data_IF_114439663201
#
_entry.id   IF_114439663201
#
_cell.length_a   1.000
_cell.length_b   1.000
_cell.length_c   1.000
_cell.angle_alpha   90.00
_cell.angle_beta   90.00
_cell.angle_gamma   90.00
#
_symmetry.space_group_name_H-M   'P 1'
#
loop_
_entity.id
_entity.type
_entity.pdbx_description
1 polymer ?
#
# COMPACT_ATOMS: atom_id res chain seq x y z
N UNK A 1 -4.63 3.32 2.05
CA UNK A 1 -5.26 1.70 1.76
C UNK A 1 -6.02 1.32 3.14
N UNK A 2 -7.26 0.87 3.03
CA UNK A 2 -7.86 1.07 4.81
C UNK A 2 -6.76 -0.03 5.91
N UNK A 3 -6.82 0.85 7.15
CA UNK A 3 -6.22 -0.47 7.99
C UNK A 3 -6.90 -1.86 8.11
N UNK A 4 -7.96 -2.15 8.30
CA UNK A 4 -9.15 -2.84 8.17
C UNK A 4 -8.27 -3.78 7.51
N UNK A 5 -8.16 -4.46 6.43
CA UNK A 5 -7.59 -4.94 5.38
C UNK A 5 -6.40 -5.63 6.34
N UNK A 6 -5.38 -5.01 7.07
CA UNK A 6 -4.37 -5.81 7.86
C UNK A 6 -4.95 -6.29 8.89
N UNK A 7 -5.72 -5.79 9.77
CA UNK A 7 -6.10 -6.21 10.93
C UNK A 7 -7.55 -7.57 10.50
N UNK A 8 -7.71 -7.57 9.59
CA UNK A 8 -8.97 -8.86 8.98
C UNK A 8 -8.11 -9.67 8.03
N UNK A 9 -6.89 -9.93 7.82
CA UNK A 9 -6.32 -10.33 7.14
C UNK A 9 -6.35 -10.40 5.64
N UNK A 10 -6.92 -9.57 5.16
CA UNK A 10 -7.35 -9.37 4.16
C UNK A 10 -6.40 -9.35 3.16
N UNK A 11 -5.49 -8.03 3.24
CA UNK A 11 -4.28 -8.22 2.29
C UNK A 11 -3.37 -9.31 2.61
N UNK A 12 -3.31 -10.44 3.91
CA UNK A 12 -2.28 -11.53 3.72
C UNK A 12 -2.86 -12.64 2.74
N UNK A 13 -4.19 -12.54 2.81
CA UNK A 13 -4.48 -13.51 1.68
C UNK A 13 -4.79 -13.19 0.81
N UNK A 14 -4.14 -11.91 0.39
CA UNK A 14 -4.19 -11.42 -1.36
C UNK A 14 -2.93 -12.52 -2.26
N UNK A 15 -2.76 -12.83 -3.35
CA UNK A 15 -1.75 -13.12 -4.16
C UNK A 15 -1.18 -11.86 -4.35
N UNK A 16 0.24 -11.86 -4.82
CA UNK A 16 1.38 -11.18 -4.63
C UNK A 16 1.39 -9.91 -5.89
N UNK A 17 0.44 -10.71 -6.95
CA UNK A 17 0.20 -9.85 -7.62
C UNK A 17 -0.99 -8.82 -7.83
N UNK A 18 -2.14 -9.63 -6.67
CA UNK A 18 -2.56 -8.12 -6.42
C UNK A 18 -2.63 -7.48 -6.01
N UNK A 19 -1.44 -7.42 -4.80
CA UNK A 19 -1.11 -6.68 -3.76
C UNK A 19 0.06 -5.83 -4.07
N UNK A 20 0.86 -6.53 -5.92
CA UNK A 20 1.37 -5.34 -6.45
C UNK A 20 0.88 -4.07 -6.80
N UNK A 21 -0.54 -4.34 -7.66
CA UNK A 21 -1.41 -3.37 -8.25
C UNK A 21 -2.55 -2.83 -7.48
N UNK A 22 -2.98 -3.09 -6.32
CA UNK A 22 -4.00 -2.38 -5.62
C UNK A 22 -3.64 -0.79 -5.47
N UNK A 23 -2.66 -0.82 -4.31
CA UNK A 23 -1.91 0.61 -4.09
C UNK A 23 -2.27 1.57 -5.18
N UNK A 24 -1.78 1.27 -6.36
CA UNK A 24 -2.06 1.79 -7.88
C UNK A 24 -3.17 1.58 -8.21
N UNK A 25 -4.19 0.78 -7.93
CA UNK A 25 -5.90 1.64 -8.46
C UNK A 25 -6.34 2.21 -7.42
N UNK A 26 -6.05 2.10 -6.27
CA UNK A 26 -6.30 2.95 -4.95
C UNK A 26 -5.68 4.58 -5.22
N UNK A 27 -4.89 5.02 -5.39
CA UNK A 27 -4.30 5.82 -5.83
C UNK A 27 -4.70 6.56 -6.95
N UNK A 28 -5.60 5.90 -7.93
CA UNK A 28 -5.99 6.95 -9.16
C UNK A 28 -7.43 7.17 -8.86
N UNK A 29 -8.09 6.55 -7.41
CA UNK A 29 -9.72 6.80 -6.87
C UNK A 29 -9.62 8.12 -6.94
N UNK A 30 -10.85 8.59 -7.65
CA UNK A 30 -11.40 10.26 -7.19
C UNK A 30 -12.05 10.22 -6.16
N UNK A 31 -12.60 11.32 -5.63
CA UNK A 31 -13.41 11.44 -4.45
C UNK A 31 -14.77 10.77 -4.08
N UNK A 32 -15.38 10.14 -5.51
CA UNK A 32 -16.34 8.92 -5.40
C UNK A 32 -15.66 7.24 -5.38
N UNK A 33 -14.36 7.45 -4.87
CA UNK A 33 -13.87 5.81 -5.24
C UNK A 33 -13.27 4.95 -6.15
N UNK A 34 -13.60 6.26 -7.16
CA UNK A 34 -13.61 5.52 -9.00
C UNK A 34 -12.58 5.69 -9.50
N UNK A 35 -11.37 4.85 -9.90
CA UNK A 35 -10.37 4.94 -11.60
C UNK A 35 -10.46 4.50 -12.19
N UNK A 36 -10.02 4.82 -13.22
CA UNK A 36 -10.12 4.32 -14.44
C UNK A 36 -8.10 4.10 -14.98
N UNK A 37 -7.50 3.59 -14.69
CA UNK A 37 -6.11 4.24 -14.82
C UNK A 37 -6.30 2.17 -16.08
N UNK A 38 -5.38 2.40 -17.16
CA UNK A 38 -4.98 1.05 -18.11
C UNK A 38 -4.44 0.15 -17.70
N UNK A 39 -4.83 -0.87 -17.82
CA UNK A 39 -3.46 -2.20 -17.23
C UNK A 39 -2.50 -1.73 -17.62
N UNK A 40 -1.68 -1.13 -18.42
CA UNK A 40 -0.55 -0.60 -18.69
C UNK A 40 0.01 0.46 -17.98
N UNK A 41 -0.87 1.64 -17.54
CA UNK A 41 -0.60 2.45 -16.49
C UNK A 41 -0.29 1.73 -15.51
N UNK A 42 -1.04 0.51 -14.67
CA UNK A 42 -0.85 -0.25 -13.36
C UNK A 42 0.34 -1.11 -13.75
N UNK A 43 0.50 -1.10 -14.88
CA UNK A 43 1.77 -2.32 -15.03
C UNK A 43 3.26 -1.32 -14.24
N UNK A 44 3.34 -0.59 -15.98
CA UNK A 44 4.09 0.89 -15.14
C UNK A 44 4.11 1.09 -13.52
N UNK A 45 3.58 1.70 -13.13
CA UNK A 45 3.54 2.33 -11.75
C UNK A 45 4.12 1.09 -11.00
N UNK A 46 2.93 -0.06 -10.97
CA UNK A 46 3.58 -1.25 -9.97
C UNK A 46 4.82 -1.98 -10.64
N UNK A 47 5.46 -1.53 -11.51
CA UNK A 47 6.94 -2.48 -12.00
C UNK A 47 6.81 -3.53 -12.12
N UNK A 48 5.38 -4.12 -13.24
CA UNK A 48 4.68 -5.59 -13.57
C UNK A 48 4.89 -5.59 -14.68
N UNK A 49 4.16 -7.13 -15.11
CA UNK A 49 4.24 -6.59 -16.61
C UNK A 49 2.25 -6.84 -16.82
N UNK A 50 1.70 -6.26 -17.66
CA UNK A 50 0.81 -6.75 -17.82
C UNK A 50 -0.43 -7.94 -17.70
N UNK A 51 0.83 -9.03 -17.87
CA UNK A 51 0.48 -10.28 -17.65
C UNK A 51 -0.10 -10.13 -16.16
N UNK A 52 0.54 -9.59 -15.40
CA UNK A 52 1.22 -9.93 -14.08
C UNK A 52 -0.84 -8.78 -13.43
N UNK A 53 -0.02 -7.72 -13.95
CA UNK A 53 -1.48 -6.88 -13.72
C UNK A 53 -3.43 -7.79 -14.13
N UNK A 54 -3.17 -8.50 -15.13
CA UNK A 54 -4.35 -9.52 -15.46
C UNK A 54 -4.71 -10.52 -14.51
N UNK A 55 -3.48 -11.31 -13.67
CA UNK A 55 -3.81 -11.67 -12.63
C UNK A 55 -3.78 -11.27 -11.66
N UNK A 56 -3.22 -10.19 -11.16
CA UNK A 56 -3.73 -9.28 -9.85
C UNK A 56 -4.91 -9.21 -9.69
N UNK A 57 -5.09 -8.44 -11.24
CA UNK A 57 -7.04 -8.03 -11.19
C UNK A 57 -8.02 -9.35 -10.86
N UNK A 58 -7.74 -10.46 -11.26
CA UNK A 58 -8.14 -11.73 -11.16
C UNK A 58 -8.27 -12.12 -9.71
N UNK A 59 -7.29 -12.17 -9.09
CA UNK A 59 -6.89 -12.28 -7.20
C UNK A 59 -7.70 -10.93 -6.58
N UNK A 60 -8.41 -10.19 -7.28
CA UNK A 60 -8.62 -9.06 -6.67
C UNK A 60 -10.24 -9.07 -6.19
N UNK A 61 -11.54 -10.02 -7.19
CA UNK A 61 -12.51 -10.47 -7.31
C UNK A 61 -12.99 -11.37 -5.84
N UNK A 62 -13.87 -10.40 -5.64
CA UNK A 62 -14.31 -10.91 -3.85
C UNK A 62 -13.12 -10.20 -2.62
N UNK A 63 -12.09 -9.39 -3.38
CA UNK A 63 -11.98 -8.86 -2.15
C UNK A 63 -12.82 -7.75 -1.83
N UNK A 64 -12.55 -7.34 -0.34
CA UNK A 64 -13.77 -6.20 0.35
C UNK A 64 -13.74 -4.79 -0.47
N UNK A 65 -14.87 -4.29 -0.87
CA UNK A 65 -14.69 -3.17 -0.97
C UNK A 65 -14.45 -2.97 -2.59
N UNK A 66 -14.02 -4.05 -3.45
CA UNK A 66 -13.20 -3.96 -4.49
C UNK A 66 -14.67 -4.64 -5.14
N UNK A 67 -14.67 -3.44 -6.46
CA UNK A 67 -15.57 -3.85 -8.02
C UNK A 67 -14.87 -3.25 -9.26
N UNK A 68 -14.51 -4.36 -10.02
CA UNK A 68 -14.26 -3.91 -11.74
C UNK A 68 -15.81 -4.06 -12.52
N UNK A 69 -15.72 -3.22 -13.15
CA UNK A 69 -16.86 -3.02 -14.79
C UNK A 69 -16.50 -2.97 -15.58
N UNK A 70 -16.39 -3.54 -16.41
CA UNK A 70 -16.70 -3.17 -18.05
C UNK A 70 -17.84 -2.13 -18.38
N UNK A 71 -17.04 -0.84 -19.18
CA UNK A 71 -18.12 -0.18 -20.16
C UNK A 71 -17.68 0.16 -21.23
N UNK A 72 -18.07 0.57 -22.49
CA UNK A 72 -18.16 0.97 -23.48
C UNK A 72 -17.43 2.34 -23.76
N UNK A 73 -16.34 2.38 -24.58
CA UNK A 73 -16.05 3.74 -24.33
C UNK A 73 -16.88 5.06 -25.29
N UNK A 74 -16.68 6.08 -25.78
CA UNK A 74 -18.25 7.15 -27.10
C UNK A 74 -17.41 6.42 -28.32
N UNK A 75 -15.91 5.82 -28.33
CA UNK A 75 -15.86 5.32 -29.65
C UNK A 75 -15.39 3.68 -29.97
N UNK A 76 -16.69 3.09 -29.15
CA UNK A 76 -17.05 1.98 -29.08
C UNK A 76 -15.88 0.81 -28.67
N UNK A 77 -14.82 1.37 -27.59
CA UNK A 77 -13.66 0.18 -27.57
C UNK A 77 -13.99 -0.06 -25.84
N UNK A 78 -13.76 -1.20 -25.50
CA UNK A 78 -14.16 -2.04 -23.95
C UNK A 78 -12.56 -1.44 -23.60
N UNK A 79 -13.38 -1.01 -22.24
CA UNK A 79 -12.76 -0.52 -20.95
C UNK A 79 -13.21 -0.44 -19.61
N UNK A 80 -12.37 -0.42 -18.67
CA UNK A 80 -12.86 -0.95 -17.24
C UNK A 80 -12.10 0.08 -15.89
N UNK A 81 -13.43 0.21 -15.55
CA UNK A 81 -13.11 0.96 -14.20
C UNK A 81 -13.24 0.26 -12.93
N UNK A 82 -12.30 1.12 -12.03
CA UNK A 82 -12.50 0.19 -10.62
C UNK A 82 -12.95 0.95 -9.70
N UNK A 83 -14.16 0.29 -9.21
CA UNK A 83 -14.33 0.93 -7.80
C UNK A 83 -13.73 0.84 -6.57
N UNK A 84 -13.36 1.82 -5.45
CA UNK A 84 -12.98 1.07 -4.08
C UNK A 84 -13.28 1.67 -3.44
N UNK A 85 -14.98 1.35 -2.74
CA UNK A 85 -15.46 2.37 -1.91
C UNK A 85 -15.70 1.85 -0.74
N UNK A 86 -14.94 2.88 0.57
CA UNK A 86 -15.44 2.74 1.88
C UNK A 86 -16.57 2.60 2.16
N UNK A 87 -17.20 1.33 3.33
CA UNK A 87 -18.16 1.01 3.17
C UNK A 87 -18.41 2.01 4.34
N UNK A 88 -17.50 2.69 5.40
CA UNK A 88 -17.52 3.35 6.41
C UNK A 88 -17.29 5.02 6.08
N UNK A 89 -18.01 5.96 7.16
CA UNK A 89 -17.30 7.16 6.84
C UNK A 89 -16.22 7.78 7.85
N UNK A 90 -15.47 6.53 8.56
CA UNK A 90 -14.77 6.60 9.70
C UNK A 90 -13.19 5.86 9.30
N UNK A 91 -13.47 5.51 8.04
CA UNK A 91 -12.17 3.95 7.99
C UNK A 91 -10.71 4.92 8.29
N UNK A 92 -10.14 4.24 9.12
CA UNK A 92 -8.78 4.71 8.94
C UNK A 92 -7.90 4.39 8.02
N UNK A 93 -7.20 5.03 7.45
CA UNK A 93 -6.39 4.75 5.68
C UNK A 93 -4.78 4.64 6.52
N UNK A 94 -4.34 4.12 5.59
CA UNK A 94 -2.44 4.81 5.38
C UNK A 94 -2.73 5.47 4.54
N UNK A 95 -2.05 6.36 4.59
CA UNK A 95 -1.90 7.72 3.93
C UNK A 95 -0.23 6.77 3.34
N UNK A 96 -0.34 7.09 1.90
CA UNK A 96 0.88 7.00 1.12
C UNK A 96 1.25 8.33 -0.42
N UNK A 97 2.33 8.84 0.02
CA UNK A 97 2.23 9.89 -1.00
C UNK A 97 1.77 9.95 -2.35
N UNK A 98 1.59 10.89 -3.52
CA UNK A 98 1.64 10.25 -4.54
C UNK A 98 3.03 10.20 -5.45
N UNK A 99 4.04 11.22 -4.92
CA UNK A 99 5.41 11.05 -5.51
C UNK A 99 6.14 9.56 -5.09
N UNK A 100 5.50 9.16 -4.15
CA UNK A 100 6.15 7.44 -3.95
C UNK A 100 5.79 6.77 -4.85
N UNK A 101 4.26 6.56 -5.57
CA UNK A 101 4.03 6.04 -6.64
C UNK A 101 4.96 6.81 -7.98
N UNK A 102 4.46 7.72 -8.30
CA UNK A 102 4.98 8.20 -9.25
C UNK A 102 6.58 8.97 -9.58
N UNK A 103 7.61 9.08 -8.49
CA UNK A 103 8.70 8.62 -8.67
C UNK A 103 9.57 7.37 -8.96
N UNK A 104 8.29 6.18 -8.84
CA UNK A 104 8.67 4.48 -9.18
C UNK A 104 9.16 3.71 -8.13
N UNK A 105 9.75 4.12 -6.88
CA UNK A 105 9.88 3.72 -5.57
C UNK A 105 8.63 2.24 -5.34
N UNK A 106 7.84 2.70 -5.95
CA UNK A 106 6.84 1.15 -5.82
C UNK A 106 7.02 0.30 -6.56
N UNK A 107 7.57 0.76 -7.73
CA UNK A 107 7.67 -0.01 -8.90
C UNK A 107 8.64 -0.74 -8.50
N UNK A 108 10.36 -0.39 -8.10
CA UNK A 108 11.82 -1.23 -7.46
C UNK A 108 11.08 -2.45 -6.53
N UNK A 109 10.38 -1.71 -5.78
CA UNK A 109 10.27 -2.48 -4.50
C UNK A 109 9.95 -4.84 -5.19
N UNK A 110 10.64 -5.04 -4.47
CA UNK A 110 10.41 -6.80 -4.70
C UNK A 110 9.35 -7.16 -4.61
N UNK A 111 8.84 -7.88 -4.82
CA UNK A 111 7.18 -8.69 -4.58
C UNK A 111 6.81 -9.00 -3.50
N UNK A 112 7.80 -9.31 -2.57
CA UNK A 112 7.62 -9.38 -1.26
C UNK A 112 7.75 -8.57 -0.16
N UNK A 113 8.64 -7.11 -0.56
CA UNK A 113 8.26 -6.11 -0.55
C UNK A 113 7.43 -5.06 -0.11
N UNK A 114 6.63 -5.41 -1.40
CA UNK A 114 5.20 -4.90 -1.74
C UNK A 114 4.28 -5.60 -0.86
N UNK A 115 4.61 -6.93 -0.24
CA UNK A 115 3.36 -7.56 0.32
C UNK A 115 3.83 -7.35 1.81
N UNK A 116 4.61 -6.88 2.74
CA UNK A 116 5.19 -6.13 3.69
C UNK A 116 4.63 -4.70 3.77
N UNK A 117 4.99 -4.11 3.32
CA UNK A 117 4.45 -2.52 2.96
C UNK A 117 3.81 -1.81 3.89
N UNK A 118 2.35 -2.44 3.52
CA UNK A 118 1.35 -1.61 4.57
C UNK A 118 1.12 -2.40 6.03
N UNK A 119 1.95 -3.91 5.97
CA UNK A 119 1.51 -4.77 7.09
C UNK A 119 3.07 -3.46 7.89
N UNK A 120 3.89 -3.14 7.44
CA UNK A 120 4.61 -2.43 8.71
C UNK A 120 4.14 -0.80 8.76
N UNK A 121 3.85 -0.04 7.72
CA UNK A 121 3.00 1.13 8.18
C UNK A 121 1.67 0.48 9.32
N UNK A 122 1.41 -0.22 8.86
CA UNK A 122 -0.34 -0.62 10.17
C UNK A 122 0.93 -0.83 11.89
N UNK A 123 1.84 -0.74 11.80
CA UNK A 123 2.30 -1.60 13.45
C UNK A 123 3.09 -0.61 13.54
N UNK A 124 3.63 0.83 12.60
CA UNK A 124 4.87 1.40 12.49
C UNK A 124 4.07 2.58 13.10
N UNK A 125 4.81 3.15 14.60
CA UNK A 125 4.25 4.66 15.13
C UNK A 125 5.55 5.43 15.59
N UNK A 126 5.13 6.60 15.55
CA UNK A 126 6.37 7.77 15.72
C UNK A 126 6.26 8.29 17.23
N UNK A 127 7.03 9.11 18.01
CA UNK A 127 7.00 9.35 19.33
C UNK A 127 7.83 10.38 19.06
N UNK A 128 7.99 11.94 19.24
CA UNK A 128 9.35 12.77 19.35
C UNK A 128 9.83 12.37 20.37
N UNK A 129 9.41 12.37 21.65
CA UNK A 129 10.36 12.34 22.79
C UNK A 129 11.43 11.22 22.47
N UNK A 130 11.14 10.05 21.88
CA UNK A 130 12.20 9.23 21.59
C UNK A 130 12.84 9.55 20.55
N UNK A 131 12.29 10.35 19.21
CA UNK A 131 13.13 10.44 18.27
C UNK A 131 14.07 11.44 18.20
N UNK A 132 13.57 12.72 19.45
CA UNK A 132 14.59 13.67 19.78
C UNK A 132 16.28 13.59 20.62
N UNK A 133 15.64 12.04 21.59
CA UNK A 133 16.38 11.58 21.87
C UNK A 133 17.57 10.62 21.24
N UNK A 134 17.01 10.38 20.21
CA UNK A 134 18.60 9.87 19.18
C UNK A 134 18.71 10.50 18.41
N UNK A 135 18.54 11.89 18.28
CA UNK A 135 19.02 13.46 17.52
C UNK A 135 20.16 13.94 18.42
N UNK A 136 21.62 13.51 18.66
CA UNK A 136 22.69 14.10 19.24
C UNK A 136 22.85 15.57 19.14
N UNK A 137 21.79 15.83 20.04
CA UNK A 137 21.59 17.39 20.51
C UNK A 137 20.60 17.68 20.75
N UNK A 138 19.54 16.95 21.24
CA UNK A 138 18.17 17.44 21.81
C UNK A 138 18.08 18.56 23.05
N UNK A 139 18.26 19.37 23.02
CA UNK A 139 17.32 20.17 24.04
C UNK A 139 15.76 19.67 24.23
N UNK A 140 15.30 19.42 25.47
CA UNK A 140 13.84 19.19 25.30
C UNK A 140 12.90 20.17 25.21
N UNK A 141 13.04 20.26 23.96
CA UNK A 141 12.59 21.44 23.74
C UNK A 141 11.24 20.95 22.50
N UNK A 142 10.27 20.67 22.83
CA UNK A 142 8.96 20.20 21.61
C UNK A 142 8.31 21.49 21.01
N UNK A 143 8.55 21.17 19.38
CA UNK A 143 8.35 22.26 18.48
C UNK A 143 7.03 22.39 18.19
N UNK A 144 6.03 23.23 18.06
CA UNK A 144 4.68 23.29 17.95
C UNK A 144 4.23 22.17 16.97
N UNK A 145 5.03 21.69 15.79
CA UNK A 145 5.02 20.79 14.51
C UNK A 145 6.19 19.98 14.73
N UNK A 146 6.29 18.74 15.71
CA UNK A 146 7.74 18.23 15.56
C UNK A 146 7.50 17.07 14.38
N UNK A 147 6.18 16.53 14.28
CA UNK A 147 6.07 15.85 12.50
C UNK A 147 6.94 16.70 11.53
N UNK A 148 7.21 17.33 11.42
CA UNK A 148 7.91 18.35 10.39
C UNK A 148 9.67 17.41 9.91
N UNK A 149 10.18 16.86 11.49
CA UNK A 149 11.63 16.52 11.48
C UNK A 149 11.46 14.97 11.77
N UNK A 150 10.52 14.36 11.41
CA UNK A 150 10.41 12.86 11.23
C UNK A 150 10.84 12.55 9.91
N UNK A 151 11.88 11.43 10.16
CA UNK A 151 12.65 11.22 8.69
C UNK A 151 12.08 9.74 8.80
N UNK A 152 12.17 9.18 10.01
CA UNK A 152 11.52 7.49 10.18
C UNK A 152 10.63 7.49 10.87
N UNK A 153 10.24 6.07 11.18
CA UNK A 153 9.28 5.04 11.86
C UNK A 153 9.63 4.40 12.94
N UNK A 154 9.19 4.01 13.75
CA UNK A 154 9.18 2.69 14.77
C UNK A 154 8.39 1.60 14.35
N UNK A 155 9.33 0.51 14.79
CA UNK A 155 8.74 -0.39 14.69
C UNK A 155 8.65 -1.82 15.85
N UNK A 156 8.02 -1.90 16.52
CA UNK A 156 8.38 -3.57 17.52
C UNK A 156 7.62 -3.99 17.06
N UNK A 157 7.06 -4.49 16.05
CA UNK A 157 6.13 -5.75 15.96
C UNK A 157 7.37 -7.17 15.48
N UNK A 158 6.98 -8.27 16.25
CA UNK A 158 7.55 -9.52 15.97
C UNK A 158 7.75 -9.50 14.28
N UNK A 159 8.96 -10.35 14.29
CA UNK A 159 8.97 -10.72 12.32
C UNK A 159 7.56 -11.83 11.89
N UNK A 160 7.30 -12.52 13.24
CA UNK A 160 6.71 -13.57 12.89
C UNK A 160 4.94 -12.74 12.53
N UNK A 161 4.45 -12.50 13.85
CA UNK A 161 3.14 -11.17 13.22
C UNK A 161 3.45 -10.39 11.49
N UNK A 162 4.53 -9.90 11.32
CA UNK A 162 4.46 -9.36 10.02
C UNK A 162 4.76 -9.88 9.04
N UNK A 163 5.80 -11.17 9.21
CA UNK A 163 5.64 -12.48 8.54
C UNK A 163 3.53 -13.16 8.38
N UNK A 164 2.93 -12.94 8.76
CA UNK A 164 1.40 -14.07 9.17
C UNK A 164 0.53 -12.95 8.54
N UNK A 165 0.95 -11.23 9.35
CA UNK A 165 0.04 -10.40 8.59
C UNK A 165 0.09 -9.82 7.17
N UNK A 166 0.98 -10.28 6.41
CA UNK A 166 1.63 -10.08 5.08
C UNK A 166 1.27 -11.40 3.91
N UNK A 167 1.05 -12.24 4.53
CA UNK A 167 0.74 -13.63 3.86
C UNK A 167 2.24 -14.18 3.40
N UNK A 168 3.00 -14.07 4.38
CA UNK A 168 4.67 -14.34 3.57
C UNK A 168 5.33 -15.38 4.36
N UNK A 169 6.19 -16.06 4.25
CA UNK A 169 7.40 -16.76 5.38
C UNK A 169 7.98 -15.64 6.08
N UNK A 170 8.42 -16.10 7.05
CA UNK A 170 9.50 -15.31 8.29
C UNK A 170 10.97 -15.09 7.10
N UNK A 171 11.40 -16.47 6.69
CA UNK A 171 12.49 -16.65 5.69
C UNK A 171 12.39 -15.48 5.02
N UNK A 172 11.11 -15.09 3.88
CA UNK A 172 11.48 -14.14 3.01
C UNK A 172 11.89 -12.36 3.65
N UNK A 173 11.58 -12.22 4.78
CA UNK A 173 11.42 -10.82 5.19
C UNK A 173 12.81 -10.43 5.01
N UNK A 174 14.08 -10.75 5.59
CA UNK A 174 15.32 -10.36 4.97
C UNK A 174 15.34 -9.87 3.98
N UNK A 175 14.93 -10.27 2.72
CA UNK A 175 15.19 -9.78 1.58
C UNK A 175 14.49 -8.81 0.92
N UNK A 176 13.75 -8.38 1.90
CA UNK A 176 11.93 -7.71 1.64
C UNK A 176 12.55 -6.56 2.57
N UNK A 177 12.88 -6.14 3.69
CA UNK A 177 13.88 -5.14 4.39
C UNK A 177 14.34 -4.72 3.23
N UNK A 178 15.43 -5.22 2.54
CA UNK A 178 16.86 -4.78 2.24
C UNK A 178 16.14 -3.95 0.78
N UNK A 179 14.66 -4.23 0.30
CA UNK A 179 14.79 -3.43 -0.59
C UNK A 179 13.55 -2.22 -0.41
N UNK A 180 13.62 -2.20 0.75
CA UNK A 180 12.00 -0.92 1.37
C UNK A 180 13.47 0.24 1.46
#
# INVERSE_FOLDING_TARGET
VPRFYIEKKFWANLPSSSKAIYPIIFKHSNADGVSFPSQLTIAILAGVTEKTVRDGLAGLEGFPEYKRTRYYTNRGHIAYKYAITPSSKNIRLFSVSHAFFNGGNWSLLTPTAKSIYFTLKHYSWWDWLIYSELDEGANLFIPENPYIYREFDFLDADCEIIAEMSGITKKSLREAYQSL
#
